data_IF_173652589862
#
_entry.id   IF_173652589862
#
_cell.length_a   1.000
_cell.length_b   1.000
_cell.length_c   1.000
_cell.angle_alpha   90.00
_cell.angle_beta   90.00
_cell.angle_gamma   90.00
#
_symmetry.space_group_name_H-M   'P 1'
#
loop_
_entity.id
_entity.type
_entity.pdbx_description
1 polymer ?
#
# COMPACT_ATOMS: atom_id res chain seq x y z
N UNK A 1 9.34 20.37 -16.32
CA UNK A 1 8.51 19.28 -17.30
C UNK A 1 6.99 19.48 -17.10
N UNK A 2 6.56 18.44 -18.40
CA UNK A 2 4.97 18.48 -18.51
C UNK A 2 4.90 17.05 -18.75
N UNK A 3 4.04 16.64 -17.19
CA UNK A 3 4.08 14.97 -16.98
C UNK A 3 2.62 15.10 -17.02
N UNK A 4 2.07 14.27 -18.02
CA UNK A 4 0.42 13.56 -18.51
C UNK A 4 0.10 11.98 -17.35
N UNK A 5 -0.39 12.28 -16.07
CA UNK A 5 -0.70 10.28 -15.30
C UNK A 5 -2.02 10.26 -15.79
N UNK A 6 -2.16 8.88 -16.38
CA UNK A 6 -3.25 8.41 -16.71
C UNK A 6 -3.36 7.36 -15.84
N UNK A 7 -4.50 6.88 -14.89
CA UNK A 7 -4.71 6.04 -14.09
C UNK A 7 -6.11 5.27 -13.65
N UNK A 8 -6.29 4.51 -13.18
CA UNK A 8 -7.66 3.59 -13.31
C UNK A 8 -8.03 4.10 -11.99
N UNK A 9 -7.40 4.44 -10.80
CA UNK A 9 -7.67 4.95 -9.60
C UNK A 9 -7.21 6.90 -9.47
N UNK A 10 -8.22 7.27 -8.66
CA UNK A 10 -8.55 8.51 -7.75
C UNK A 10 -8.92 8.98 -7.10
N UNK A 11 -8.76 9.66 -6.35
CA UNK A 11 -9.80 10.62 -5.23
C UNK A 11 -10.91 10.52 -5.94
N UNK A 12 -11.61 10.75 -5.07
CA UNK A 12 -12.03 10.26 -3.27
C UNK A 12 -11.80 9.34 -2.80
N UNK A 13 -11.64 7.70 -3.90
CA UNK A 13 -10.96 6.75 -3.67
C UNK A 13 -9.86 6.64 -2.28
N UNK A 14 -9.83 6.26 -1.29
CA UNK A 14 -8.48 6.77 -0.41
C UNK A 14 -8.09 4.81 -0.56
N UNK A 15 -6.90 4.80 -1.05
CA UNK A 15 -6.58 3.36 -1.39
C UNK A 15 -5.02 4.00 -1.13
N UNK A 16 -3.70 2.87 -1.30
CA UNK A 16 -2.43 2.84 -1.50
C UNK A 16 -2.09 3.81 -2.77
N UNK A 17 -2.73 3.38 -3.90
CA UNK A 17 -2.68 4.39 -5.30
C UNK A 17 -2.67 5.58 -5.05
N UNK A 18 -3.77 5.83 -4.71
CA UNK A 18 -4.46 7.17 -4.85
C UNK A 18 -4.15 7.94 -3.81
N UNK A 19 -3.33 7.96 -2.66
CA UNK A 19 -2.51 8.86 -1.78
C UNK A 19 -1.54 8.41 -2.38
N UNK A 20 -0.57 7.59 -3.14
CA UNK A 20 0.46 7.85 -3.57
C UNK A 20 0.57 9.10 -4.73
N UNK A 21 -0.51 8.62 -5.68
CA UNK A 21 -0.40 9.86 -6.55
C UNK A 21 -1.04 11.26 -6.17
N UNK A 22 -1.53 11.02 -5.05
CA UNK A 22 -1.83 13.03 -4.58
C UNK A 22 -0.78 13.29 -3.74
N UNK A 23 -0.01 12.34 -3.06
CA UNK A 23 1.77 13.16 -2.53
C UNK A 23 2.70 13.27 -4.28
N UNK A 24 2.38 12.61 -5.58
CA UNK A 24 3.15 12.78 -6.34
C UNK A 24 2.83 14.39 -7.47
N UNK A 25 1.46 14.41 -6.99
CA UNK A 25 1.06 15.56 -7.93
C UNK A 25 1.09 16.89 -6.64
N UNK A 26 1.30 16.89 -5.51
CA UNK A 26 1.46 17.99 -4.98
C UNK A 26 3.16 18.40 -4.89
N UNK A 27 3.82 17.03 -4.76
CA UNK A 27 5.59 16.86 -4.91
C UNK A 27 5.44 17.88 -6.63
N UNK A 28 5.19 17.66 -7.88
CA UNK A 28 5.46 18.16 -8.80
C UNK A 28 4.76 19.95 -8.81
N UNK A 29 4.13 19.96 -8.49
CA UNK A 29 3.51 21.06 -8.25
C UNK A 29 4.47 22.35 -7.41
N UNK A 30 5.22 21.91 -6.07
CA UNK A 30 6.04 22.27 -5.29
C UNK A 30 7.10 22.46 -6.16
N UNK A 31 7.75 21.30 -7.00
CA UNK A 31 8.84 21.45 -7.40
C UNK A 31 8.70 22.40 -9.28
N UNK A 32 7.57 22.83 -9.45
CA UNK A 32 7.43 24.21 -10.64
C UNK A 32 7.25 23.18 -11.53
N UNK A 33 7.33 21.24 -11.68
CA UNK A 33 6.05 20.97 -12.65
C UNK A 33 4.94 20.91 -13.08
N UNK A 34 4.37 20.68 -14.11
CA UNK A 34 3.40 21.26 -14.58
C UNK A 34 2.45 19.81 -14.79
N UNK A 35 1.53 19.36 -14.50
CA UNK A 35 0.59 18.10 -14.38
C UNK A 35 -0.75 18.14 -14.82
N UNK A 36 -1.14 16.87 -15.83
CA UNK A 36 -2.27 16.54 -16.57
C UNK A 36 -2.71 14.99 -15.88
N UNK A 37 -3.80 15.16 -15.27
CA UNK A 37 -4.57 13.83 -14.58
C UNK A 37 -5.82 13.66 -15.34
N UNK A 38 -5.82 12.10 -16.41
CA UNK A 38 -6.58 11.60 -16.62
C UNK A 38 -7.63 10.27 -16.26
N UNK A 39 -8.24 9.82 -15.36
CA UNK A 39 -8.54 9.25 -15.02
C UNK A 39 -10.20 8.38 -14.70
N UNK A 40 -10.40 8.11 -13.97
CA UNK A 40 -11.60 8.02 -13.04
C UNK A 40 -12.75 9.37 -12.93
N UNK A 41 -13.98 9.24 -13.39
CA UNK A 41 -14.74 10.40 -12.69
C UNK A 41 -14.76 10.64 -11.29
N UNK A 42 -13.95 11.80 -10.84
CA UNK A 42 -13.85 11.50 -9.26
C UNK A 42 -14.53 12.80 -8.59
N UNK A 43 -15.54 14.17 -10.06
CA UNK A 43 -16.31 15.37 -9.24
C UNK A 43 -15.15 16.36 -8.71
N UNK A 44 -13.64 16.13 -9.17
CA UNK A 44 -12.67 17.30 -8.83
C UNK A 44 -12.08 17.90 -10.27
N UNK A 45 -12.36 19.23 -10.46
CA UNK A 45 -11.95 18.92 -11.72
C UNK A 45 -9.99 19.76 -11.65
N UNK A 46 -9.74 20.13 -10.56
CA UNK A 46 -8.41 20.29 -10.52
C UNK A 46 -7.92 19.77 -8.82
N UNK A 47 -6.31 19.22 -9.35
CA UNK A 47 -5.82 18.65 -7.55
C UNK A 47 -4.47 19.26 -7.77
N UNK A 48 -3.81 19.94 -6.59
CA UNK A 48 -2.49 20.33 -6.70
C UNK A 48 -2.23 20.51 -7.71
N UNK A 49 -2.59 21.98 -8.63
CA UNK A 49 -2.52 22.77 -10.07
C UNK A 49 -2.50 21.61 -10.56
N UNK A 50 -2.95 20.93 -11.14
CA UNK A 50 -2.75 19.67 -12.03
C UNK A 50 -4.06 19.79 -12.15
N UNK A 51 -5.00 19.48 -13.78
CA UNK A 51 -6.09 19.87 -14.33
C UNK A 51 -6.44 18.16 -14.12
N UNK A 52 -7.39 17.98 -13.51
CA UNK A 52 -8.10 16.47 -13.59
C UNK A 52 -9.20 16.55 -13.96
N UNK A 53 -9.00 15.13 -15.29
CA UNK A 53 -10.38 14.91 -16.35
C UNK A 53 -10.46 13.22 -16.28
N UNK A 54 -11.49 13.36 -15.69
CA UNK A 54 -12.53 12.24 -15.80
C UNK A 54 -13.32 11.79 -16.85
N UNK A 55 -13.14 10.21 -16.58
CA UNK A 55 -14.65 9.28 -17.30
C UNK A 55 -15.50 8.72 -16.47
N UNK A 56 -16.45 8.52 -16.90
CA UNK A 56 -17.69 7.69 -16.34
C UNK A 56 -16.77 6.08 -16.57
N UNK A 57 -16.82 5.43 -15.55
CA UNK A 57 -16.46 3.68 -15.38
C UNK A 57 -17.39 3.25 -15.72
N UNK A 58 -17.73 2.06 -16.09
CA UNK A 58 -18.66 0.90 -16.36
C UNK A 58 -18.34 0.37 -15.23
N UNK A 59 -19.56 -0.24 -14.20
CA UNK A 59 -18.55 -1.20 -13.09
C UNK A 59 -18.58 -2.59 -13.56
N UNK A 60 -17.87 -3.43 -13.40
CA UNK A 60 -18.05 -4.80 -13.71
C UNK A 60 -18.91 -5.79 -12.90
N UNK A 61 -19.03 -6.17 -13.70
CA UNK A 61 -20.46 -7.47 -13.22
C UNK A 61 -20.19 -8.14 -11.85
N UNK A 62 -19.29 -8.80 -11.18
CA UNK A 62 -18.49 -8.81 -10.15
C UNK A 62 -18.26 -8.37 -9.22
N UNK A 63 -17.53 -7.09 -9.41
CA UNK A 63 -16.69 -6.17 -8.69
C UNK A 63 -17.51 -4.86 -9.24
N UNK A 64 -18.54 -4.09 -8.24
CA UNK A 64 -19.36 -2.88 -8.75
C UNK A 64 -18.47 -1.80 -8.29
N UNK A 65 -17.77 -1.93 -7.49
CA UNK A 65 -16.62 -1.49 -6.51
C UNK A 65 -15.35 -0.80 -7.78
N UNK A 66 -15.28 -2.01 -8.61
CA UNK A 66 -14.32 -1.59 -9.85
C UNK A 66 -14.97 -1.56 -11.10
N UNK A 67 -14.73 -0.07 -11.48
CA UNK A 67 -14.93 0.33 -12.48
C UNK A 67 -14.17 0.14 -14.16
N UNK A 68 -14.40 -0.32 -15.15
CA UNK A 68 -13.74 -0.37 -16.19
C UNK A 68 -13.83 1.22 -16.77
N UNK A 69 -12.77 1.78 -16.77
CA UNK A 69 -12.86 3.44 -17.09
C UNK A 69 -12.60 3.54 -18.77
N UNK A 70 -13.18 4.25 -19.72
CA UNK A 70 -13.00 4.20 -20.66
C UNK A 70 -12.47 5.44 -21.49
N UNK A 71 -11.39 4.50 -22.34
CA UNK A 71 -11.15 6.32 -22.77
C UNK A 71 -11.52 7.42 -23.70
N UNK A 72 -12.09 8.57 -23.47
CA UNK A 72 -12.84 9.28 -24.04
C UNK A 72 -11.54 9.90 -25.63
N UNK A 73 -12.62 10.46 -26.10
CA UNK A 73 -12.12 11.46 -27.13
C UNK A 73 -11.24 13.13 -26.22
N UNK A 74 -11.94 13.22 -25.51
CA UNK A 74 -11.58 14.36 -24.92
C UNK A 74 -9.86 14.42 -24.24
N UNK A 75 -9.90 13.22 -23.53
CA UNK A 75 -8.55 12.63 -23.55
C UNK A 75 -7.41 13.47 -24.23
N UNK A 76 -7.47 12.47 -25.73
CA UNK A 76 -6.69 12.66 -26.77
C UNK A 76 -6.49 14.43 -27.17
N UNK A 77 -7.32 15.20 -27.20
CA UNK A 77 -7.51 16.44 -27.02
C UNK A 77 -6.77 17.00 -25.97
N UNK A 78 -7.05 16.81 -25.12
CA UNK A 78 -6.28 17.57 -23.94
C UNK A 78 -4.77 17.21 -23.69
N UNK A 79 -4.52 15.93 -24.39
CA UNK A 79 -3.15 15.17 -24.45
C UNK A 79 -2.34 16.20 -25.23
N UNK A 80 -3.08 16.31 -26.60
CA UNK A 80 -2.34 16.85 -27.64
C UNK A 80 -2.13 18.73 -27.24
N UNK A 81 -2.80 19.40 -26.85
CA UNK A 81 -3.27 20.89 -26.24
C UNK A 81 -1.88 20.61 -25.03
N UNK A 82 -2.18 20.25 -24.02
CA UNK A 82 -0.89 19.95 -23.06
C UNK A 82 0.36 19.79 -23.63
N UNK A 83 0.50 19.13 -24.17
CA UNK A 83 1.76 18.49 -25.37
C UNK A 83 2.71 18.14 -23.79
N UNK A 84 2.47 17.12 -23.63
CA UNK A 84 3.39 16.46 -22.16
C UNK A 84 4.70 15.58 -22.48
N UNK A 85 6.09 16.10 -22.17
CA UNK A 85 7.47 15.58 -21.85
C UNK A 85 7.39 14.23 -21.82
N UNK A 86 6.34 13.53 -20.76
CA UNK A 86 6.54 12.36 -20.79
C UNK A 86 5.07 11.92 -20.23
N UNK A 87 4.31 10.64 -20.78
CA UNK A 87 3.42 10.12 -19.75
C UNK A 87 3.42 8.91 -18.85
N UNK A 88 2.78 9.19 -17.90
CA UNK A 88 2.90 7.96 -16.80
C UNK A 88 1.52 7.24 -16.67
N UNK A 89 1.51 5.84 -16.94
CA UNK A 89 0.62 4.96 -16.69
C UNK A 89 0.68 4.45 -15.47
N UNK A 90 -0.49 4.41 -14.81
CA UNK A 90 -0.46 3.94 -13.37
C UNK A 90 -1.28 2.80 -13.06
N UNK A 91 -0.71 1.24 -13.29
CA UNK A 91 -1.34 0.14 -12.77
C UNK A 91 -2.34 0.06 -13.79
N UNK A 92 -1.70 0.20 -15.29
CA UNK A 92 -2.34 0.33 -16.83
C UNK A 92 -3.14 -0.78 -17.06
N UNK A 93 -4.41 -0.86 -16.88
CA UNK A 93 -5.38 -1.96 -17.37
C UNK A 93 -5.93 -1.81 -18.52
N UNK A 94 -7.39 -0.54 -18.75
CA UNK A 94 -7.66 -0.61 -19.99
C UNK A 94 -7.58 1.32 -20.48
N UNK A 95 -7.56 1.78 -19.61
CA UNK A 95 -6.92 3.36 -19.38
C UNK A 95 -5.43 3.55 -19.83
N UNK A 96 -4.86 2.62 -19.10
CA UNK A 96 -3.35 1.96 -19.81
C UNK A 96 -3.19 1.92 -20.81
N UNK A 97 -3.80 0.87 -21.52
CA UNK A 97 -3.72 0.12 -22.97
C UNK A 97 -4.13 1.36 -24.24
N UNK A 98 -5.10 2.20 -23.57
CA UNK A 98 -5.38 3.24 -24.40
C UNK A 98 -4.74 4.22 -24.37
N UNK A 99 -3.95 4.58 -23.49
CA UNK A 99 -3.07 5.74 -23.50
C UNK A 99 -1.43 5.13 -23.81
N UNK A 100 -1.31 4.32 -23.31
CA UNK A 100 -0.28 3.89 -24.54
C UNK A 100 -0.27 3.93 -26.17
N UNK A 101 -1.16 3.72 -26.84
CA UNK A 101 -1.72 3.59 -27.87
C UNK A 101 -1.59 5.25 -28.29
N UNK A 102 -2.01 6.26 -27.39
CA UNK A 102 -2.29 7.54 -27.77
C UNK A 102 -1.27 8.31 -27.75
N UNK A 103 -0.26 7.98 -26.50
CA UNK A 103 1.00 8.00 -26.31
C UNK A 103 2.40 7.90 -27.78
N UNK A 104 1.85 6.99 -28.36
CA UNK A 104 2.74 6.40 -29.60
C UNK A 104 2.40 7.38 -30.69
N UNK A 105 1.19 7.91 -30.91
CA UNK A 105 0.43 8.31 -31.75
C UNK A 105 1.21 10.43 -31.70
N UNK A 106 1.27 10.22 -30.80
CA UNK A 106 1.81 11.73 -29.88
C UNK A 106 3.36 11.80 -30.39
N UNK A 107 3.61 10.29 -30.01
CA UNK A 107 5.53 10.45 -30.09
C UNK A 107 6.10 10.89 -28.51
N UNK A 108 5.13 10.64 -27.47
CA UNK A 108 5.51 10.71 -26.49
C UNK A 108 6.04 9.39 -25.61
N UNK A 109 6.98 9.71 -24.81
CA UNK A 109 7.78 8.61 -23.94
C UNK A 109 6.83 8.02 -22.64
N UNK A 110 6.67 7.08 -22.84
CA UNK A 110 5.97 6.47 -21.85
C UNK A 110 6.81 5.52 -20.75
N UNK A 111 6.08 5.78 -19.25
CA UNK A 111 6.61 4.92 -18.37
C UNK A 111 5.36 4.38 -17.89
N UNK A 112 5.33 3.67 -17.22
CA UNK A 112 4.62 3.17 -16.50
C UNK A 112 4.82 2.49 -14.74
N UNK A 113 4.14 2.16 -13.88
CA UNK A 113 3.74 1.95 -12.69
C UNK A 113 3.32 0.75 -12.12
N UNK A 114 3.56 -0.20 -11.34
CA UNK A 114 2.88 -1.23 -11.36
C UNK A 114 2.63 -1.24 -9.44
N UNK A 115 1.88 -1.14 -9.12
CA UNK A 115 1.11 -0.67 -7.50
C UNK A 115 0.32 -2.03 -7.38
N UNK A 116 -0.13 -3.13 -7.98
CA UNK A 116 -1.54 -4.11 -7.89
C UNK A 116 -0.95 -5.03 -8.18
N UNK A 117 -1.35 -6.05 -7.58
CA UNK A 117 -1.00 -7.85 -8.18
C UNK A 117 -2.06 -7.99 -8.73
N UNK A 118 -2.58 -7.16 -9.95
CA UNK A 118 -3.87 -8.16 -10.35
C UNK A 118 -3.98 -9.72 -10.66
N UNK A 119 -2.98 -10.41 -11.00
CA UNK A 119 -3.31 -11.64 -11.16
C UNK A 119 -3.48 -12.18 -9.79
N UNK A 120 -3.01 -11.68 -8.80
CA UNK A 120 -3.50 -12.43 -7.44
C UNK A 120 -4.55 -12.49 -6.90
N UNK A 121 -5.69 -10.93 -7.42
CA UNK A 121 -6.09 -10.96 -7.43
C UNK A 121 -7.02 -11.90 -8.20
N UNK A 122 -6.45 -12.28 -9.52
CA UNK A 122 -8.14 -13.13 -10.07
C UNK A 122 -8.26 -14.21 -9.67
N UNK A 123 -7.01 -14.79 -8.65
CA UNK A 123 -6.77 -16.28 -8.04
C UNK A 123 -7.71 -16.04 -6.89
N UNK A 124 -7.71 -14.85 -5.87
CA UNK A 124 -8.06 -14.97 -4.91
C UNK A 124 -9.89 -14.24 -4.90
N UNK A 125 -10.18 -14.44 -6.00
CA UNK A 125 -11.21 -13.98 -6.51
C UNK A 125 -12.32 -15.25 -7.42
N UNK A 126 -11.44 -16.83 -7.41
CA UNK A 126 -12.06 -17.37 -7.91
C UNK A 126 -11.72 -17.75 -9.22
N UNK A 127 -11.16 -16.73 -10.21
CA UNK A 127 -11.11 -16.29 -11.49
C UNK A 127 -9.68 -16.99 -11.63
N UNK A 128 -9.04 -17.99 -11.30
CA UNK A 128 -7.77 -18.73 -11.00
C UNK A 128 -7.34 -18.58 -12.67
N UNK A 129 -8.26 -19.27 -13.84
CA UNK A 129 -8.44 -19.39 -14.96
C UNK A 129 -7.58 -17.88 -15.76
N UNK A 130 -7.69 -17.16 -14.64
CA UNK A 130 -6.95 -15.69 -15.95
C UNK A 130 -6.02 -14.93 -15.07
N UNK A 131 -5.69 -15.86 -14.31
CA UNK A 131 -4.19 -15.37 -13.38
C UNK A 131 -2.83 -15.41 -14.68
N UNK A 132 -2.45 -16.20 -15.64
CA UNK A 132 -1.93 -16.45 -16.75
C UNK A 132 -2.36 -15.32 -18.05
N UNK A 133 -2.98 -14.79 -18.49
CA UNK A 133 -3.54 -14.22 -19.10
C UNK A 133 -3.41 -12.67 -18.71
N UNK A 134 -3.25 -12.43 -17.21
CA UNK A 134 -3.46 -11.07 -16.62
C UNK A 134 -2.09 -10.95 -16.70
N UNK A 135 -1.14 -11.76 -16.35
CA UNK A 135 0.34 -11.85 -16.12
C UNK A 135 0.73 -10.91 -17.58
N UNK A 136 0.48 -12.14 -18.55
CA UNK A 136 0.86 -12.11 -19.97
C UNK A 136 0.60 -10.36 -20.42
N UNK A 137 -1.07 -10.07 -20.31
CA UNK A 137 -1.56 -8.88 -20.26
C UNK A 137 -0.40 -7.96 -19.75
N UNK A 138 -0.11 -7.77 -18.27
CA UNK A 138 0.42 -7.04 -17.72
C UNK A 138 1.48 -6.70 -18.15
N UNK A 139 2.49 -8.06 -18.43
CA UNK A 139 4.11 -7.67 -19.15
C UNK A 139 3.57 -7.12 -20.59
N UNK A 140 3.00 -7.35 -21.54
CA UNK A 140 3.00 -7.00 -22.58
C UNK A 140 3.02 -5.26 -22.54
N UNK A 141 2.08 -4.83 -21.79
CA UNK A 141 1.83 -3.47 -21.41
C UNK A 141 3.45 -2.64 -21.19
N UNK A 142 3.34 -3.30 -19.44
CA UNK A 142 4.83 -2.48 -19.38
C UNK A 142 5.84 -2.65 -20.01
N UNK A 143 6.33 -3.87 -20.77
CA UNK A 143 7.03 -4.12 -21.20
C UNK A 143 7.49 -3.08 -22.94
N UNK A 144 6.09 -2.14 -22.86
CA UNK A 144 5.86 -1.50 -24.06
C UNK A 144 6.33 -0.30 -23.37
N UNK A 145 6.61 0.34 -22.53
CA UNK A 145 7.36 1.16 -21.70
C UNK A 145 8.82 1.43 -21.49
N UNK A 146 9.10 2.75 -21.40
CA UNK A 146 10.50 3.06 -21.36
C UNK A 146 11.73 2.62 -20.30
N UNK A 147 10.17 2.61 -19.23
CA UNK A 147 10.54 2.49 -17.78
C UNK A 147 9.54 1.94 -16.82
N UNK A 148 9.67 1.06 -16.40
CA UNK A 148 8.56 0.65 -15.26
C UNK A 148 8.82 0.62 -13.71
N UNK A 149 7.98 1.13 -13.01
CA UNK A 149 8.52 1.61 -11.66
C UNK A 149 7.95 0.20 -10.35
N UNK A 150 8.28 0.06 -10.19
CA UNK A 150 8.11 -0.55 -8.62
C UNK A 150 8.37 -0.73 -7.57
N UNK A 151 7.48 -1.12 -6.59
CA UNK A 151 7.27 0.04 -5.08
C UNK A 151 8.61 -0.40 -4.17
N UNK A 152 8.85 -2.18 -4.74
CA UNK A 152 9.91 -2.93 -3.48
C UNK A 152 10.62 -4.15 -4.34
N UNK A 153 12.07 -4.31 -3.96
CA UNK A 153 12.93 -5.05 -4.52
C UNK A 153 12.46 -6.62 -4.22
N UNK A 154 11.66 -6.81 -3.91
CA UNK A 154 10.97 -8.08 -3.75
C UNK A 154 9.85 -7.90 -4.79
N UNK A 155 9.18 -7.25 -5.06
CA UNK A 155 8.10 -6.91 -6.27
C UNK A 155 9.12 -6.39 -7.47
N UNK A 156 9.72 -5.88 -7.83
CA UNK A 156 10.75 -6.21 -8.74
C UNK A 156 11.46 -7.49 -9.21
N UNK A 157 12.09 -8.57 -8.10
CA UNK A 157 12.37 -9.73 -8.13
C UNK A 157 11.40 -10.86 -8.81
N UNK A 158 10.30 -10.66 -8.14
CA UNK A 158 8.81 -11.27 -8.74
C UNK A 158 8.90 -10.97 -10.11
N UNK A 159 8.66 -9.77 -10.76
CA UNK A 159 8.48 -8.79 -12.05
C UNK A 159 8.96 -9.57 -13.00
N UNK A 160 10.46 -9.80 -12.69
CA UNK A 160 11.64 -10.20 -13.33
C UNK A 160 11.20 -11.58 -13.73
N UNK A 161 10.99 -12.14 -12.72
CA UNK A 161 10.64 -13.65 -12.84
C UNK A 161 9.37 -14.12 -13.88
N UNK A 162 8.26 -12.98 -13.99
CA UNK A 162 7.65 -13.28 -15.05
C UNK A 162 8.24 -12.41 -16.31
N UNK A 163 8.76 -12.05 -16.50
CA UNK A 163 9.22 -11.58 -17.62
C UNK A 163 9.24 -10.01 -17.87
N UNK A 164 9.06 -9.04 -16.85
CA UNK A 164 9.14 -7.85 -16.97
C UNK A 164 10.17 -7.20 -17.21
N UNK A 165 10.62 -6.48 -18.06
CA UNK A 165 11.95 -5.30 -18.04
C UNK A 165 11.84 -3.94 -17.77
N UNK A 166 13.46 -3.76 -18.09
CA UNK A 166 13.25 -1.53 -17.47
C UNK A 166 12.78 -1.60 -16.39
N UNK A 167 12.83 -2.10 -15.45
CA UNK A 167 11.96 -1.91 -13.86
C UNK A 167 13.15 -1.24 -12.85
N UNK A 168 12.29 -0.33 -12.36
CA UNK A 168 13.31 0.56 -11.62
C UNK A 168 12.62 0.49 -9.78
N UNK A 169 13.04 0.94 -8.89
CA UNK A 169 11.99 0.77 -7.89
C UNK A 169 11.80 2.19 -7.82
N UNK A 170 10.33 2.54 -7.31
CA UNK A 170 10.10 3.64 -6.56
C UNK A 170 9.11 3.13 -5.09
N UNK A 171 10.02 3.46 -4.36
CA UNK A 171 10.00 3.31 -3.24
C UNK A 171 8.31 4.50 -2.66
N UNK A 172 8.23 3.99 -1.74
CA UNK A 172 6.86 4.79 -0.48
C UNK A 172 7.56 5.97 0.74
N UNK A 173 7.17 6.72 0.92
CA UNK A 173 7.25 7.45 2.36
C UNK A 173 6.29 7.55 3.23
N UNK A 174 7.13 7.75 4.73
CA UNK A 174 5.90 7.73 5.46
C UNK A 174 6.18 9.41 5.93
N UNK A 175 4.76 9.89 6.32
CA UNK A 175 5.17 11.42 7.08
C UNK A 175 5.26 11.34 8.53
N UNK A 176 6.67 11.56 9.04
CA UNK A 176 6.96 11.10 10.15
C UNK A 176 6.37 12.89 11.55
N UNK A 177 5.84 13.26 10.82
CA UNK A 177 5.36 14.43 11.51
C UNK A 177 4.12 14.14 11.89
N UNK A 178 3.53 13.26 11.18
CA UNK A 178 2.62 12.55 11.28
C UNK A 178 1.74 11.37 11.97
N UNK A 179 3.03 10.54 11.48
CA UNK A 179 3.16 8.99 11.97
C UNK A 179 4.44 9.23 13.35
N UNK A 180 4.17 9.46 14.22
CA UNK A 180 5.48 9.49 15.69
C UNK A 180 4.79 8.92 16.69
N UNK A 181 5.94 8.11 17.61
CA UNK A 181 5.51 8.22 19.27
C UNK A 181 4.95 8.98 19.86
N UNK A 182 5.57 10.34 19.69
CA UNK A 182 5.00 11.22 20.65
C UNK A 182 3.42 11.43 20.62
N UNK A 183 2.53 11.05 19.52
CA UNK A 183 1.62 11.05 19.67
C UNK A 183 -0.08 9.85 20.64
N UNK A 184 1.22 9.23 21.19
CA UNK A 184 0.60 8.32 22.24
C UNK A 184 -0.05 9.07 23.31
N UNK A 185 -1.68 8.44 23.49
CA UNK A 185 -2.59 8.61 23.95
C UNK A 185 -2.91 7.88 25.20
N UNK A 186 -2.32 7.48 26.26
CA UNK A 186 -2.67 6.96 27.54
C UNK A 186 -4.41 6.85 27.82
N UNK A 187 -5.39 7.92 27.55
CA UNK A 187 -6.68 8.13 27.48
C UNK A 187 -7.22 6.89 26.40
N UNK A 188 -7.03 6.99 25.11
CA UNK A 188 -7.22 6.22 23.82
C UNK A 188 -6.82 4.85 24.82
N UNK A 189 -5.62 4.39 24.77
CA UNK A 189 -5.57 3.38 25.21
C UNK A 189 -6.36 2.84 26.57
N UNK A 190 -6.51 3.50 27.34
CA UNK A 190 -7.72 3.17 28.84
C UNK A 190 -9.16 2.84 28.17
N UNK A 191 -9.38 3.66 27.14
CA UNK A 191 -11.08 3.11 26.64
C UNK A 191 -10.95 2.03 25.95
N UNK A 192 -9.85 1.65 25.23
CA UNK A 192 -9.85 0.25 24.23
C UNK A 192 -10.02 -1.18 25.58
N UNK A 193 -8.96 -0.84 26.55
CA UNK A 193 -9.30 -2.03 27.52
C UNK A 193 -10.06 -1.57 28.37
N UNK A 194 -11.18 -0.58 28.27
CA UNK A 194 -12.65 -1.21 28.89
C UNK A 194 -12.57 -1.17 30.80
N UNK A 195 -11.41 -0.80 31.21
CA UNK A 195 -11.07 -1.69 32.23
C UNK A 195 -10.69 -0.65 33.56
N UNK A 196 -11.44 -0.60 34.52
CA UNK A 196 -11.25 0.21 35.73
C UNK A 196 -9.98 -0.39 36.55
N UNK A 197 -9.17 -1.22 35.97
CA UNK A 197 -8.03 -1.79 36.88
C UNK A 197 -6.54 -1.62 36.38
N UNK A 198 -6.08 -1.02 35.92
CA UNK A 198 -4.33 -0.52 35.33
C UNK A 198 -4.41 -0.94 34.35
N UNK A 199 -4.93 0.30 33.44
CA UNK A 199 -4.22 -0.11 32.07
C UNK A 199 -2.95 -0.12 31.41
N UNK A 200 -1.96 -0.02 32.20
CA UNK A 200 -0.44 0.72 31.98
C UNK A 200 0.12 -1.24 31.61
N UNK A 201 -0.22 -2.08 32.17
CA UNK A 201 0.54 -3.22 32.30
C UNK A 201 0.14 -4.15 30.77
N UNK A 202 -0.86 -3.82 30.38
CA UNK A 202 -0.96 -4.67 28.92
C UNK A 202 -0.41 -4.44 27.60
N UNK A 203 -0.21 -5.22 27.03
CA UNK A 203 0.70 -4.92 25.52
C UNK A 203 -0.52 -4.87 24.68
N UNK A 204 -0.73 -3.61 24.10
CA UNK A 204 -1.50 -3.57 22.61
C UNK A 204 -1.24 -3.82 21.74
N UNK A 205 -1.41 -4.86 20.98
CA UNK A 205 -1.41 -5.81 19.81
C UNK A 205 -2.31 -4.82 18.63
N UNK A 206 -1.68 -3.98 17.52
CA UNK A 206 -2.73 -3.67 16.75
C UNK A 206 -2.56 -4.17 15.27
N UNK A 207 -3.31 -3.95 14.69
CA UNK A 207 -3.82 -4.52 13.11
C UNK A 207 -4.31 -2.97 12.47
N UNK A 208 -3.51 -2.43 11.61
CA UNK A 208 -4.37 -1.49 11.30
C UNK A 208 -4.40 -1.87 9.42
N UNK A 209 -5.77 -1.65 8.72
CA UNK A 209 -5.78 -1.75 7.17
C UNK A 209 -7.52 -2.42 6.81
N UNK A 210 -7.73 -2.76 5.49
CA UNK A 210 -8.43 -3.38 4.74
C UNK A 210 -8.62 -4.51 6.10
N UNK A 211 -10.37 -4.85 6.29
CA UNK A 211 -10.83 -6.19 6.93
C UNK A 211 -11.24 -6.46 5.58
N UNK A 212 -10.86 -7.62 5.16
CA UNK A 212 -10.65 -8.53 4.19
C UNK A 212 -10.09 -10.09 4.19
N UNK A 213 -10.52 -10.69 3.32
CA UNK A 213 -10.10 -12.10 3.38
C UNK A 213 -8.28 -12.17 2.74
N UNK A 214 -8.05 -11.17 1.79
CA UNK A 214 -6.57 -11.22 1.14
C UNK A 214 -5.59 -10.88 2.71
N UNK A 215 -5.95 -10.23 3.42
CA UNK A 215 -5.14 -9.78 4.29
C UNK A 215 -4.81 -10.81 5.35
N UNK A 216 -4.94 -12.37 5.13
CA UNK A 216 -5.09 -13.27 6.18
C UNK A 216 -5.21 -13.25 8.26
N UNK A 217 -6.33 -12.32 8.27
CA UNK A 217 -6.83 -12.40 9.32
C UNK A 217 -7.32 -13.30 10.41
N UNK A 218 -7.59 -14.14 9.69
CA UNK A 218 -7.71 -15.74 10.41
C UNK A 218 -6.58 -16.22 11.01
N UNK A 219 -5.38 -16.04 10.40
CA UNK A 219 -3.82 -16.29 11.17
C UNK A 219 -3.79 -15.40 12.48
N UNK A 220 -4.30 -14.21 12.59
CA UNK A 220 -4.23 -12.83 13.56
C UNK A 220 -5.23 -13.52 14.43
N UNK A 221 -6.61 -13.58 14.14
CA UNK A 221 -7.41 -14.29 14.88
C UNK A 221 -7.28 -15.83 15.49
N UNK A 222 -6.82 -16.92 15.23
CA UNK A 222 -6.20 -18.19 15.46
C UNK A 222 -4.88 -17.95 16.62
N UNK A 223 -4.29 -17.39 16.13
CA UNK A 223 -3.04 -17.03 16.72
C UNK A 223 -3.73 -16.28 18.46
N UNK A 224 -4.25 -15.02 18.05
CA UNK A 224 -5.07 -14.57 19.37
C UNK A 224 -5.58 -15.16 20.09
N UNK A 225 -6.70 -15.51 19.58
CA UNK A 225 -7.40 -16.34 20.61
C UNK A 225 -6.83 -17.42 21.69
N UNK A 226 -5.65 -17.88 21.50
CA UNK A 226 -4.42 -18.89 22.23
C UNK A 226 -3.47 -18.12 22.72
N UNK A 227 -3.61 -17.33 22.89
CA UNK A 227 -3.39 -16.24 24.29
C UNK A 227 -3.48 -15.84 25.44
N UNK A 228 -2.95 -15.06 26.56
CA UNK A 228 -3.07 -15.36 27.55
C UNK A 228 -3.65 -13.45 27.67
N UNK A 229 -5.18 -13.63 27.52
CA UNK A 229 -5.32 -11.77 27.38
C UNK A 229 -5.56 -10.94 28.05
N UNK A 230 -4.75 -11.54 30.26
CA UNK A 230 -4.36 -11.33 31.22
C UNK A 230 -3.20 -10.25 30.68
N UNK A 231 -2.14 -10.47 29.62
CA UNK A 231 -0.96 -9.95 29.01
C UNK A 231 -1.59 -8.87 27.95
N UNK A 232 -2.44 -9.14 27.23
CA UNK A 232 -2.55 -8.27 26.05
C UNK A 232 -3.76 -7.97 25.80
N UNK A 233 -4.02 -7.12 24.30
CA UNK A 233 -5.46 -6.55 23.66
C UNK A 233 -5.33 -6.56 22.42
N UNK A 234 -5.88 -7.11 21.68
CA UNK A 234 -5.80 -6.80 20.26
C UNK A 234 -6.85 -5.51 19.89
N UNK A 235 -6.50 -4.85 19.08
CA UNK A 235 -7.18 -3.73 18.71
C UNK A 235 -6.81 -3.91 16.91
N UNK A 236 -8.66 -3.71 16.28
CA UNK A 236 -8.11 -3.47 14.86
C UNK A 236 -9.03 -2.70 14.37
N UNK A 237 -8.28 -1.71 13.42
CA UNK A 237 -8.54 -0.65 12.86
C UNK A 237 -8.65 -0.94 11.58
N UNK A 238 -9.84 -0.39 10.95
CA UNK A 238 -10.07 -0.44 9.57
C UNK A 238 -11.75 -0.98 9.42
N UNK A 239 -12.19 -1.23 8.39
CA UNK A 239 -13.48 -1.95 7.66
C UNK A 239 -13.31 -2.37 6.73
N UNK A 240 -14.21 -3.72 6.28
CA UNK A 240 -14.37 -3.98 4.96
C UNK A 240 -14.84 -5.13 5.12
N UNK A 241 -14.96 -6.22 3.77
CA UNK A 241 -15.87 -6.59 3.12
C UNK A 241 -16.29 -8.04 4.49
N UNK A 242 -14.70 -8.42 5.00
CA UNK A 242 -14.92 -9.64 5.90
C UNK A 242 -15.11 -9.21 7.29
N UNK A 243 -15.26 -7.85 7.87
CA UNK A 243 -15.49 -7.22 9.06
C UNK A 243 -16.11 -8.20 10.34
N UNK A 244 -17.67 -8.64 9.44
CA UNK A 244 -18.54 -9.21 10.00
C UNK A 244 -17.86 -10.51 10.61
N UNK A 245 -17.48 -11.57 9.73
CA UNK A 245 -16.99 -12.66 9.72
C UNK A 245 -15.94 -12.52 10.97
N UNK A 246 -14.71 -11.75 10.96
CA UNK A 246 -13.59 -11.51 11.50
C UNK A 246 -14.01 -10.87 12.84
N UNK A 247 -15.42 -10.37 13.09
CA UNK A 247 -15.73 -9.90 14.71
C UNK A 247 -16.55 -11.43 14.92
N UNK A 248 -17.25 -12.27 14.45
CA UNK A 248 -17.85 -13.20 14.45
C UNK A 248 -16.65 -14.19 15.03
N UNK A 249 -15.41 -14.59 14.56
CA UNK A 249 -14.58 -15.22 15.33
C UNK A 249 -13.98 -15.37 16.37
N UNK A 250 -13.89 -13.81 16.61
CA UNK A 250 -13.48 -13.60 17.57
C UNK A 250 -14.30 -13.10 18.91
N UNK A 251 -15.54 -13.35 18.94
CA UNK A 251 -16.67 -12.92 20.15
C UNK A 251 -15.95 -13.35 21.34
N UNK A 252 -14.92 -14.75 21.80
CA UNK A 252 -14.61 -15.00 22.83
C UNK A 252 -13.93 -14.30 23.33
N UNK A 253 -13.01 -13.42 22.58
CA UNK A 253 -11.83 -12.72 22.98
C UNK A 253 -11.80 -11.49 23.21
N UNK A 254 -10.73 -10.70 24.26
CA UNK A 254 -11.12 -9.08 24.04
C UNK A 254 -10.89 -8.44 22.96
N UNK A 255 -11.68 -7.74 22.23
CA UNK A 255 -10.77 -7.28 20.97
C UNK A 255 -11.76 -6.11 20.73
N UNK A 256 -11.19 -4.45 20.50
CA UNK A 256 -11.75 -3.69 20.16
C UNK A 256 -11.29 -3.38 18.65
N UNK A 257 -12.58 -3.13 18.16
CA UNK A 257 -12.93 -3.13 16.78
C UNK A 257 -13.48 -1.56 16.83
N UNK A 258 -12.40 -0.44 16.06
CA UNK A 258 -12.45 1.72 16.21
C UNK A 258 -13.03 1.35 14.76
N UNK A 259 -12.97 0.79 13.54
CA UNK A 259 -13.74 0.67 12.37
C UNK A 259 -12.68 1.75 11.64
N UNK A 260 -13.15 2.26 10.31
CA UNK A 260 -11.88 3.27 9.66
C UNK A 260 -11.53 4.24 10.19
N UNK A 261 -9.99 4.10 10.57
CA UNK A 261 -9.90 5.64 10.83
C UNK A 261 -8.97 6.36 9.61
N UNK A 262 -8.56 7.86 9.66
CA UNK A 262 -7.67 8.51 8.79
C UNK A 262 -6.67 9.72 9.57
N UNK A 263 -5.41 10.11 9.50
CA UNK A 263 -5.29 11.56 9.57
C UNK A 263 -5.08 10.80 11.03
N UNK A 264 -4.68 11.94 11.68
CA UNK A 264 -4.20 12.20 13.45
C UNK A 264 -4.90 10.66 13.97
N UNK A 265 -6.30 10.58 13.77
CA UNK A 265 -6.73 9.89 14.71
C UNK A 265 -6.13 8.49 14.35
N UNK A 266 -5.72 8.04 12.82
CA UNK A 266 -5.59 6.71 12.84
C UNK A 266 -3.95 6.87 13.13
N UNK A 267 -2.65 7.92 13.04
CA UNK A 267 -1.64 8.38 14.10
C UNK A 267 -1.59 8.00 15.71
N UNK A 268 -2.92 8.54 15.77
CA UNK A 268 -3.07 8.33 17.47
C UNK A 268 -2.96 6.81 17.83
N UNK A 269 -3.96 5.96 16.94
CA UNK A 269 -3.83 4.88 16.79
C UNK A 269 -2.80 3.97 16.97
N UNK A 270 -1.96 4.14 15.93
CA UNK A 270 -0.33 3.68 15.91
C UNK A 270 0.16 3.89 16.91
N UNK A 271 0.36 5.22 17.28
CA UNK A 271 0.91 5.58 18.62
C UNK A 271 1.26 4.91 19.99
N UNK A 272 -0.64 5.07 20.07
CA UNK A 272 -0.67 4.11 21.24
C UNK A 272 -0.60 2.81 20.99
N UNK A 273 -0.36 2.13 20.69
CA UNK A 273 -0.25 0.30 20.54
C UNK A 273 1.44 0.15 21.06
N UNK A 274 1.39 -0.97 21.31
CA UNK A 274 2.94 -1.66 21.53
C UNK A 274 3.53 -2.46 20.34
N UNK A 275 2.49 -3.44 19.82
CA UNK A 275 3.49 -4.05 18.59
C UNK A 275 2.28 -4.06 17.49
N UNK A 276 2.85 -4.29 16.23
CA UNK A 276 2.30 -4.37 15.02
C UNK A 276 2.24 -5.44 14.59
N UNK A 277 1.00 -6.18 14.47
CA UNK A 277 0.51 -7.53 13.95
C UNK A 277 -0.43 -7.35 12.64
N UNK A 278 0.69 -8.00 11.88
CA UNK A 278 0.20 -7.80 10.22
C UNK A 278 0.55 -9.19 9.56
N UNK A 279 -0.56 -9.80 9.54
CA UNK A 279 -0.63 -11.39 8.58
C UNK A 279 -0.38 -11.14 7.31
N UNK A 280 -0.50 -9.82 6.50
CA UNK A 280 -0.52 -10.26 5.62
C UNK A 280 0.41 -10.64 4.42
N UNK A 281 -0.30 -11.24 3.29
CA UNK A 281 1.25 -11.73 2.10
C UNK A 281 0.73 -11.21 0.64
N UNK A 282 0.13 -10.24 0.95
CA UNK A 282 -0.65 -9.55 -0.41
C UNK A 282 0.29 -8.46 -0.53
N UNK A 283 1.46 -8.15 -0.29
CA UNK A 283 1.69 -6.47 -0.01
C UNK A 283 2.64 -6.17 -1.15
N UNK A 284 2.53 -5.48 -2.20
CA UNK A 284 3.81 -4.72 -3.10
C UNK A 284 4.67 -3.76 -2.26
N UNK A 285 4.25 -2.91 -1.19
CA UNK A 285 5.17 -2.07 -0.62
C UNK A 285 4.55 -2.23 1.16
N UNK A 286 3.52 -2.81 1.55
CA UNK A 286 3.17 -2.56 2.81
C UNK A 286 3.43 -1.06 3.51
N UNK A 287 2.55 -0.18 3.08
CA UNK A 287 2.14 1.20 3.64
C UNK A 287 2.16 1.07 4.98
N UNK A 288 1.01 0.30 5.44
CA UNK A 288 0.71 0.50 7.01
C UNK A 288 1.68 -0.05 7.96
N UNK A 289 2.61 -1.23 7.01
CA UNK A 289 3.93 -1.38 7.95
C UNK A 289 4.92 -0.33 8.16
N UNK A 290 5.26 0.79 7.26
CA UNK A 290 6.04 1.65 7.38
C UNK A 290 5.67 2.91 8.48
N UNK A 291 4.07 2.75 8.29
CA UNK A 291 3.18 4.15 9.17
C UNK A 291 3.26 3.52 10.67
N UNK A 292 3.56 2.04 11.12
CA UNK A 292 3.28 1.35 12.48
C UNK A 292 5.14 1.61 12.60
N UNK A 293 5.87 1.48 11.95
CA UNK A 293 7.56 1.35 11.95
C UNK A 293 7.57 2.72 12.46
N UNK A 294 7.34 4.11 12.13
CA UNK A 294 7.18 5.64 11.72
C UNK A 294 6.64 5.86 13.20
N UNK A 295 5.59 4.72 13.79
CA UNK A 295 5.38 5.33 15.24
C UNK A 295 5.67 4.37 16.13
N UNK A 296 6.67 4.39 15.96
CA UNK A 296 8.00 3.51 16.71
C UNK A 296 7.36 1.59 17.00
N UNK A 297 6.11 1.10 16.70
CA UNK A 297 5.67 -0.28 16.78
C UNK A 297 7.01 -1.24 15.92
N UNK A 298 7.68 -2.13 16.74
CA UNK A 298 7.77 -3.31 16.32
C UNK A 298 6.76 -4.36 15.16
N UNK A 299 7.29 -5.14 14.25
CA UNK A 299 6.42 -5.85 13.79
C UNK A 299 6.50 -7.16 14.14
N UNK A 300 5.29 -7.56 14.20
CA UNK A 300 5.28 -9.03 13.69
C UNK A 300 4.10 -9.77 12.43
N UNK A 301 5.21 -9.85 11.44
CA UNK A 301 4.54 -10.33 10.08
C UNK A 301 4.79 -11.80 9.69
N UNK A 302 4.44 -11.65 8.01
CA UNK A 302 4.81 -13.01 7.14
C UNK A 302 6.25 -12.18 6.58
N UNK A 303 6.89 -13.25 6.57
CA UNK A 303 8.45 -13.20 4.91
C UNK A 303 7.65 -13.10 3.86
N UNK A 304 6.98 -11.94 3.72
CA UNK A 304 6.34 -11.87 2.51
C UNK A 304 6.99 -10.53 1.25
N UNK A 305 6.50 -10.78 0.46
CA UNK A 305 6.94 -9.39 -0.35
C UNK A 305 6.02 -8.08 -0.02
N UNK A 306 6.57 -7.03 -0.15
CA UNK A 306 6.65 -5.80 0.47
C UNK A 306 6.94 -5.49 2.09
N UNK A 307 6.57 -6.61 2.80
CA UNK A 307 6.64 -6.60 3.94
C UNK A 307 8.54 -7.15 4.83
N UNK A 308 9.13 -7.82 3.83
CA UNK A 308 10.20 -8.57 3.93
C UNK A 308 11.21 -7.29 3.97
N UNK A 309 10.97 -6.19 2.51
CA UNK A 309 11.64 -5.04 2.12
C UNK A 309 11.41 -3.94 3.56
N UNK A 310 11.00 -3.78 4.21
CA UNK A 310 10.72 -2.93 5.61
C UNK A 310 11.10 -3.43 6.55
N UNK A 311 10.97 -4.67 6.77
CA UNK A 311 10.93 -5.16 8.15
C UNK A 311 12.22 -6.15 8.26
N UNK A 312 13.49 -6.09 9.16
CA UNK A 312 14.53 -6.65 9.10
C UNK A 312 14.45 -7.84 10.86
N UNK A 313 14.02 -9.01 9.94
CA UNK A 313 14.10 -9.85 11.00
C UNK A 313 14.67 -10.32 12.29
N UNK A 314 14.02 -9.76 13.57
CA UNK A 314 15.20 -9.73 15.17
C UNK A 314 15.63 -8.21 15.29
N UNK A 315 15.19 -7.76 14.03
CA UNK A 315 16.31 -6.38 14.41
C UNK A 315 14.67 -4.75 14.45
N UNK A 316 13.98 -5.22 13.76
CA UNK A 316 12.99 -4.33 13.47
C UNK A 316 11.80 -4.69 13.65
N UNK A 317 11.77 -5.76 13.68
CA UNK A 317 10.57 -7.10 14.59
C UNK A 317 11.06 -8.17 13.81
N UNK A 318 9.60 -8.94 13.90
CA UNK A 318 9.94 -10.31 13.57
C UNK A 318 8.87 -11.01 12.25
N UNK A 319 9.28 -11.35 11.61
CA UNK A 319 9.26 -12.31 10.69
C UNK A 319 8.68 -14.00 10.44
N UNK A 320 7.49 -14.78 10.50
CA UNK A 320 7.29 -15.92 9.97
C UNK A 320 7.64 -16.56 8.64
N UNK A 321 8.20 -17.43 8.49
CA UNK A 321 8.45 -17.88 7.22
C UNK A 321 6.85 -18.99 6.88
N UNK A 322 6.97 -18.64 5.42
CA UNK A 322 5.68 -18.86 5.02
C UNK A 322 5.71 -20.25 4.25
N UNK A 323 6.55 -20.99 4.91
CA UNK A 323 6.69 -22.38 4.62
C UNK A 323 5.62 -23.76 5.40
N UNK A 324 5.18 -23.15 6.64
CA UNK A 324 4.43 -23.90 7.58
C UNK A 324 3.06 -24.32 6.69
N UNK A 325 2.45 -25.34 5.93
CA UNK A 325 1.63 -25.43 4.97
C UNK A 325 0.43 -26.07 5.60
N UNK A 326 0.56 -26.48 6.68
CA UNK A 326 -0.52 -26.22 8.19
C UNK A 326 -0.94 -25.09 8.95
N UNK A 327 -2.47 -24.52 9.42
CA UNK A 327 -3.04 -23.52 9.05
C UNK A 327 -2.70 -23.42 10.52
N UNK A 328 -3.43 -24.80 11.63
CA UNK A 328 -2.48 -24.93 12.83
C UNK A 328 -1.37 -24.43 13.31
N UNK A 329 -0.37 -25.03 12.52
CA UNK A 329 1.24 -24.80 12.67
C UNK A 329 1.17 -23.13 12.56
N UNK A 330 0.57 -22.82 11.88
CA UNK A 330 1.17 -21.31 11.36
C UNK A 330 0.73 -20.33 11.88
N UNK A 331 -0.54 -20.99 13.09
CA UNK A 331 -1.25 -20.08 13.68
C UNK A 331 -0.24 -19.75 14.98
N UNK A 332 -0.17 -21.19 15.36
CA UNK A 332 1.11 -21.38 16.76
C UNK A 332 2.01 -20.74 16.53
N UNK A 333 3.17 -20.59 15.84
CA UNK A 333 3.89 -20.04 15.40
C UNK A 333 4.18 -18.23 15.34
N UNK A 334 3.04 -18.22 14.68
CA UNK A 334 2.68 -16.47 14.73
C UNK A 334 2.32 -16.49 16.15
N UNK A 335 1.53 -17.06 16.65
CA UNK A 335 1.15 -16.49 17.98
C UNK A 335 2.69 -16.18 19.40
N UNK A 336 3.50 -17.82 18.65
CA UNK A 336 5.09 -17.57 19.99
C UNK A 336 5.70 -16.17 19.31
N UNK A 337 5.61 -15.63 17.92
CA UNK A 337 6.33 -14.49 17.82
C UNK A 337 5.46 -12.92 18.47
N UNK A 338 4.22 -13.59 18.73
CA UNK A 338 3.19 -11.96 19.25
C UNK A 338 3.56 -12.36 20.92
N UNK A 339 3.99 -13.78 21.43
CA UNK A 339 4.18 -13.42 23.01
C UNK A 339 5.64 -13.21 23.16
N UNK A 340 6.30 -13.52 22.45
CA UNK A 340 8.09 -13.53 22.66
C UNK A 340 7.80 -11.62 22.64
N UNK A 341 6.92 -10.82 21.92
CA UNK A 341 7.60 -9.50 21.93
C UNK A 341 6.02 -9.22 23.30
N UNK A 342 5.24 -9.49 23.64
CA UNK A 342 4.27 -9.54 24.87
C UNK A 342 5.56 -10.16 26.03
N UNK A 343 6.24 -10.72 26.23
CA UNK A 343 6.52 -10.96 27.56
C UNK A 343 7.84 -10.14 27.28
N UNK A 344 8.94 -10.08 26.61
CA UNK A 344 10.33 -9.09 26.15
C UNK A 344 10.22 -7.64 26.03
N UNK A 345 9.85 -7.01 27.54
CA UNK A 345 9.88 -5.59 27.15
C UNK A 345 11.00 -5.25 26.33
N UNK A 346 12.16 -5.28 26.58
CA UNK A 346 13.44 -5.03 26.27
C UNK A 346 13.50 -5.29 24.54
N UNK A 347 13.49 -6.37 24.53
CA UNK A 347 12.92 -6.92 22.93
C UNK A 347 12.43 -5.57 21.98
N UNK A 348 10.77 -5.37 22.87
CA UNK A 348 10.13 -4.55 22.23
C UNK A 348 10.75 -2.65 21.76
N UNK A 349 11.07 -2.58 23.38
CA UNK A 349 11.99 -1.32 23.40
C UNK A 349 13.66 -1.32 21.96
N UNK A 350 14.18 -2.53 22.10
CA UNK A 350 15.26 -2.26 20.94
C UNK A 350 14.83 -2.32 19.64
N UNK A 351 13.54 -3.02 19.08
CA UNK A 351 13.30 -3.14 17.64
C UNK A 351 12.31 -1.65 17.55
N UNK A 352 11.43 -1.05 18.08
CA UNK A 352 11.13 0.13 17.98
C UNK A 352 12.00 1.34 17.82
N UNK A 353 13.27 1.13 18.47
CA UNK A 353 14.29 2.04 17.93
C UNK A 353 14.69 1.52 16.65
N UNK A 354 15.12 0.70 16.52
CA UNK A 354 15.85 0.46 15.28
C UNK A 354 14.63 0.43 13.75
N UNK A 355 12.97 0.25 14.10
CA UNK A 355 12.21 0.61 13.51
C UNK A 355 12.03 2.05 13.23
N UNK A 356 12.15 3.09 14.06
CA UNK A 356 12.09 4.35 13.24
C UNK A 356 13.42 4.99 12.81
N UNK A 357 14.33 3.98 13.02
CA UNK A 357 15.68 4.10 12.20
C UNK A 357 15.32 4.49 11.07
N UNK A 358 15.04 3.17 10.68
CA UNK A 358 14.43 2.70 9.23
C UNK A 358 13.49 3.05 8.42
N UNK A 359 12.38 3.38 9.35
CA UNK A 359 11.11 4.52 8.69
C UNK A 359 11.64 6.47 8.44
N UNK A 360 12.82 6.38 9.35
CA UNK A 360 13.35 7.38 9.19
C UNK A 360 13.65 7.74 7.62
N UNK A 361 14.45 6.73 7.04
CA UNK A 361 15.18 6.31 5.77
C UNK A 361 13.84 6.58 4.71
N UNK A 362 12.36 6.18 4.65
CA UNK A 362 11.65 6.26 3.74
C UNK A 362 10.70 7.85 4.05
N UNK A 363 10.99 8.48 3.43
CA UNK A 363 10.60 9.80 3.19
C UNK A 363 9.85 10.53 1.90
N UNK A 364 8.93 11.12 2.06
CA UNK A 364 7.96 10.92 0.35
C UNK A 364 9.06 12.20 -0.36
N UNK A 365 9.47 13.11 0.01
CA UNK A 365 10.45 13.83 -1.01
C UNK A 365 11.50 13.18 -1.89
N UNK A 366 12.17 12.18 -0.97
CA UNK A 366 12.85 11.62 -1.32
C UNK A 366 12.00 9.78 -2.81
N UNK A 367 11.13 9.60 -2.46
CA UNK A 367 10.65 9.34 -3.09
C UNK A 367 10.31 9.65 -3.96
N UNK A 368 9.15 10.86 -4.57
CA UNK A 368 9.05 11.33 -5.71
C UNK A 368 10.37 12.26 -5.97
N UNK A 369 11.30 12.41 -5.80
CA UNK A 369 12.59 12.68 -6.39
C UNK A 369 13.20 11.81 -7.17
N UNK A 370 12.82 10.72 -6.48
CA UNK A 370 13.44 9.38 -7.53
C UNK A 370 12.54 9.29 -8.67
N UNK A 371 11.26 9.53 -8.60
CA UNK A 371 10.36 8.76 -9.85
C UNK A 371 10.58 9.94 -10.81
N UNK A 372 10.23 11.04 -10.51
CA UNK A 372 10.84 12.83 -11.33
C UNK A 372 12.29 12.57 -11.90
N UNK A 373 13.56 11.98 -11.32
CA UNK A 373 14.80 11.69 -12.12
C UNK A 373 14.57 10.73 -13.47
N UNK A 374 13.63 9.42 -13.05
CA UNK A 374 13.74 9.13 -13.64
C UNK A 374 12.51 9.02 -15.25
N UNK A 375 11.42 10.11 -15.23
CA UNK A 375 10.86 10.82 -16.00
C UNK A 375 11.64 11.98 -16.81
N UNK A 376 12.77 12.80 -15.94
CA UNK A 376 13.92 13.67 -16.88
C UNK A 376 14.57 12.59 -17.50
N UNK A 377 15.58 11.38 -17.14
CA UNK A 377 15.98 10.99 -18.56
C UNK A 377 15.44 10.33 -19.35
N UNK A 378 14.31 9.66 -18.54
CA UNK A 378 13.55 9.45 -20.29
C UNK A 378 12.77 10.47 -21.26
N UNK A 379 12.56 11.63 -20.68
CA UNK A 379 12.13 12.48 -21.71
C UNK A 379 13.26 13.30 -22.15
N UNK A 380 14.33 12.98 -21.73
CA UNK A 380 15.93 13.28 -22.43
C UNK A 380 16.56 12.45 -23.39
N UNK A 381 16.18 11.22 -23.44
CA UNK A 381 16.70 10.43 -24.13
C UNK A 381 15.94 10.60 -25.78
N UNK A 382 14.63 10.58 -25.41
CA UNK A 382 13.66 11.36 -26.69
C UNK A 382 13.41 12.30 -27.13
N UNK A 383 14.32 13.46 -26.58
CA UNK A 383 14.87 14.63 -27.38
C UNK A 383 15.50 14.44 -28.38
N UNK A 384 16.86 13.83 -27.87
CA UNK A 384 17.99 12.87 -28.54
C UNK A 384 18.00 12.50 -29.64
N UNK A 385 16.99 11.55 -30.08
CA UNK A 385 16.84 10.71 -30.48
C UNK A 385 15.49 11.31 -32.03
N UNK A 386 15.26 12.30 -31.98
CA UNK A 386 14.38 13.43 -32.83
C UNK A 386 15.59 14.58 -32.96
#
# INVERSE_FOLDING_TARGET
MRIAVITENFLPKLDGVTRTLARLLEYLQATGHQALLLGPESGMQQYAGAEVIGTAGIPLPFYPELKANVFRPLFLQRLHAFQPDVIHLVDPVMLGATGLAVARLLQVPVVSSYHTNLAAYCKHFGFGFLTEPMWAYNRFIHNQCALTFCPSPSTAARLRKQGFEHLRIWPRGVDTSLFQPARRNERLRASWLKEREQPQNKVILLYAGRISREKNLRLLVEAYRSMDHTRCHLVMVGDGPAYTEVRQEVADAPVTFTGYLAGEALATAYASADVFAFPSYTETFGQVVLEAMASGLPVVGLNAEGIRDLVSHEHTGLLLERQLIDQEKQAAAYRELLEYLVQDRQARERMERAALVEASHHSWPKAMKCLVQGYDEIAKVSRTLV
#
